data_IF_843763285144
#
_entry.id   IF_843763285144
#
_cell.length_a   1.000
_cell.length_b   1.000
_cell.length_c   1.000
_cell.angle_alpha   90.00
_cell.angle_beta   90.00
_cell.angle_gamma   90.00
#
_symmetry.space_group_name_H-M   'P 1'
#
loop_
_entity.id
_entity.type
_entity.pdbx_description
1 polymer ?
#
# COMPACT_ATOMS: atom_id res chain seq x y z
N UNK A 1 -13.85 10.10 -11.60
CA UNK A 1 -14.62 9.64 -11.02
C UNK A 1 -15.11 8.95 -12.59
N UNK A 2 -15.36 7.66 -12.37
CA UNK A 2 -16.51 7.41 -14.03
C UNK A 2 -17.38 8.88 -14.02
N UNK A 3 -18.14 9.01 -15.03
CA UNK A 3 -19.18 9.33 -15.16
C UNK A 3 -20.53 8.64 -14.38
N UNK A 4 -21.32 9.22 -13.89
CA UNK A 4 -22.58 8.94 -13.11
C UNK A 4 -23.32 7.97 -14.77
N UNK A 5 -23.70 6.92 -14.45
CA UNK A 5 -24.48 6.31 -14.79
C UNK A 5 -25.85 7.15 -15.68
N UNK A 6 -25.80 7.19 -16.97
CA UNK A 6 -26.78 7.60 -17.95
C UNK A 6 -28.20 6.76 -17.55
N UNK A 7 -28.89 7.35 -16.86
CA UNK A 7 -30.72 7.22 -17.20
C UNK A 7 -31.39 6.37 -18.21
N UNK A 8 -31.05 6.59 -19.09
CA UNK A 8 -31.73 6.25 -20.52
C UNK A 8 -30.45 4.85 -21.33
N UNK A 9 -29.92 4.62 -20.50
CA UNK A 9 -29.13 3.66 -20.47
C UNK A 9 -29.50 2.25 -20.21
N UNK A 10 -29.69 1.26 -21.03
CA UNK A 10 -30.18 -0.15 -20.50
C UNK A 10 -29.30 -0.52 -19.28
N UNK A 11 -28.88 -1.58 -18.31
CA UNK A 11 -28.16 -2.26 -17.36
C UNK A 11 -26.75 -2.76 -18.31
N UNK A 12 -27.50 -3.19 -19.17
CA UNK A 12 -26.01 -4.09 -20.16
C UNK A 12 -25.16 -2.76 -20.87
N UNK A 13 -25.65 -1.86 -21.31
CA UNK A 13 -25.27 -0.61 -21.84
C UNK A 13 -23.78 0.11 -20.35
N UNK A 14 -24.72 0.51 -19.35
CA UNK A 14 -23.80 0.92 -17.66
C UNK A 14 -22.50 -0.29 -17.77
N UNK A 15 -23.01 -1.32 -17.30
CA UNK A 15 -22.02 -2.67 -17.46
C UNK A 15 -21.11 -2.33 -18.39
N UNK A 16 -21.21 -2.05 -19.81
CA UNK A 16 -20.33 -2.56 -20.59
C UNK A 16 -19.60 -0.64 -20.59
N UNK A 17 -20.01 0.41 -20.73
CA UNK A 17 -19.27 1.49 -19.96
C UNK A 17 -18.53 1.60 -19.01
N UNK A 18 -18.97 0.79 -17.66
CA UNK A 18 -17.97 0.77 -17.07
C UNK A 18 -16.45 0.04 -17.07
N UNK A 19 -17.05 -1.37 -17.81
CA UNK A 19 -16.18 -2.28 -18.07
C UNK A 19 -15.17 -1.84 -18.84
N UNK A 20 -15.05 -0.91 -20.16
CA UNK A 20 -14.19 -0.33 -20.99
C UNK A 20 -13.20 0.88 -20.16
N UNK A 21 -13.88 0.98 -18.94
CA UNK A 21 -12.97 2.23 -18.15
C UNK A 21 -11.46 1.45 -17.48
N UNK A 22 -10.61 2.13 -17.33
CA UNK A 22 -9.36 1.61 -17.07
C UNK A 22 -9.06 1.57 -15.62
N UNK A 23 -10.60 2.13 -14.62
CA UNK A 23 -10.61 2.15 -13.46
C UNK A 23 -11.52 0.76 -12.77
N UNK A 24 -12.42 0.24 -14.02
CA UNK A 24 -12.81 -1.48 -13.91
C UNK A 24 -11.66 -2.27 -14.18
N UNK A 25 -10.55 -2.25 -15.04
CA UNK A 25 -9.00 -2.95 -15.11
C UNK A 25 -8.65 -2.83 -13.49
N UNK A 26 -8.24 -2.00 -12.89
CA UNK A 26 -8.06 -1.51 -11.81
C UNK A 26 -8.72 -2.43 -10.90
N UNK A 27 -10.20 -2.37 -10.42
CA UNK A 27 -10.89 -3.29 -10.00
C UNK A 27 -10.35 -4.35 -10.04
N UNK A 28 -11.00 -5.41 -11.55
CA UNK A 28 -10.45 -6.13 -11.37
C UNK A 28 -9.01 -7.03 -10.96
N UNK A 29 -8.20 -5.98 -11.16
CA UNK A 29 -6.87 -6.71 -10.37
C UNK A 29 -6.44 -6.22 -9.12
N UNK A 30 -7.23 -5.86 -8.26
CA UNK A 30 -7.63 -5.89 -6.99
C UNK A 30 -8.04 -7.32 -6.69
N UNK A 31 -9.71 -7.89 -7.37
CA UNK A 31 -10.04 -8.72 -6.83
C UNK A 31 -9.54 -10.04 -7.41
N UNK A 32 -8.49 -10.03 -8.52
CA UNK A 32 -7.94 -11.10 -9.04
C UNK A 32 -6.77 -10.93 -7.70
N UNK A 33 -6.39 -10.17 -6.97
CA UNK A 33 -4.86 -10.17 -6.06
C UNK A 33 -5.07 -10.95 -4.42
N UNK A 34 -6.97 -10.71 -4.41
CA UNK A 34 -7.28 -10.89 -2.90
C UNK A 34 -7.89 -11.84 -2.87
N UNK A 35 -8.53 -13.13 -4.49
CA UNK A 35 -8.62 -13.81 -4.68
C UNK A 35 -7.52 -15.07 -4.83
N UNK A 36 -6.30 -14.39 -5.49
CA UNK A 36 -5.21 -15.49 -5.85
C UNK A 36 -4.25 -15.49 -4.17
N UNK A 37 -4.41 -14.64 -3.65
CA UNK A 37 -3.99 -14.47 -2.14
C UNK A 37 -4.75 -15.45 -1.30
N UNK A 38 -6.16 -15.38 -0.95
CA UNK A 38 -6.80 -16.29 -0.25
C UNK A 38 -6.51 -17.42 -0.73
N UNK A 39 -6.32 -17.57 -2.07
CA UNK A 39 -5.72 -19.32 -2.79
C UNK A 39 -4.56 -19.55 -2.14
N UNK A 40 -3.73 -18.93 -2.44
CA UNK A 40 -1.73 -19.04 -1.71
C UNK A 40 -2.55 -19.20 -0.03
N UNK A 41 -3.39 -18.92 0.45
CA UNK A 41 -3.14 -19.26 1.89
C UNK A 41 -3.97 -20.97 2.17
N UNK A 42 -4.55 -21.79 1.54
CA UNK A 42 -5.29 -22.60 1.57
C UNK A 42 -4.12 -23.64 0.98
N UNK A 43 -2.89 -23.24 0.18
CA UNK A 43 -1.69 -24.11 0.07
C UNK A 43 -0.90 -24.07 1.48
N UNK A 44 -1.00 -22.60 2.17
CA UNK A 44 -0.49 -22.63 3.43
C UNK A 44 -0.79 -23.30 4.55
N UNK A 45 -1.97 -23.36 4.59
CA UNK A 45 -3.02 -24.00 5.49
C UNK A 45 -2.18 -26.06 5.56
N UNK A 46 -1.82 -26.78 4.06
CA UNK A 46 -1.96 -27.78 3.63
C UNK A 46 -0.51 -28.03 3.86
N UNK A 47 0.21 -27.01 4.24
CA UNK A 47 1.80 -27.16 4.33
C UNK A 47 2.43 -27.33 3.04
N UNK A 48 2.01 -27.16 1.94
CA UNK A 48 2.08 -27.08 0.52
C UNK A 48 2.58 -26.02 -0.48
N UNK A 49 3.97 -24.60 0.22
CA UNK A 49 4.09 -23.20 -0.13
C UNK A 49 4.30 -22.98 -1.61
N UNK A 50 5.04 -25.01 -1.75
CA UNK A 50 6.28 -24.83 -2.86
C UNK A 50 5.44 -25.70 -4.44
N UNK A 51 3.94 -26.42 -3.83
CA UNK A 51 3.40 -26.75 -5.30
C UNK A 51 3.21 -25.94 -6.12
N UNK A 52 3.06 -26.22 -7.34
CA UNK A 52 2.88 -25.22 -8.73
C UNK A 52 1.64 -24.75 -8.57
N UNK A 53 0.17 -25.18 -7.65
CA UNK A 53 -0.38 -24.35 -7.43
C UNK A 53 -0.47 -22.64 -6.21
N UNK A 54 0.22 -23.49 -5.61
CA UNK A 54 0.90 -21.87 -4.45
C UNK A 54 1.70 -20.76 -5.30
N UNK A 55 2.54 -21.54 -6.44
CA UNK A 55 3.57 -21.12 -6.87
C UNK A 55 2.76 -19.91 -7.78
N UNK A 56 1.99 -20.56 -9.18
CA UNK A 56 1.12 -19.65 -9.82
C UNK A 56 0.26 -19.10 -8.54
N UNK A 57 -0.81 -19.00 -7.47
CA UNK A 57 -1.47 -18.25 -6.73
C UNK A 57 -0.38 -16.52 -6.75
N UNK A 58 0.57 -17.07 -5.53
CA UNK A 58 1.79 -16.16 -5.29
C UNK A 58 1.82 -15.10 -6.40
N UNK A 59 2.26 -15.73 -7.51
CA UNK A 59 2.79 -15.21 -9.06
C UNK A 59 1.89 -14.37 -9.22
N UNK A 60 0.71 -14.61 -9.42
CA UNK A 60 -0.55 -13.98 -9.58
C UNK A 60 -0.78 -13.15 -9.19
N UNK A 61 -1.12 -13.05 -7.47
CA UNK A 61 -1.17 -12.07 -6.77
C UNK A 61 -0.09 -10.90 -6.67
N UNK A 62 1.39 -10.82 -7.30
CA UNK A 62 2.11 -10.34 -7.84
C UNK A 62 1.67 -9.01 -9.28
N UNK A 63 1.93 -10.15 -10.29
CA UNK A 63 1.56 -9.37 -11.02
C UNK A 63 -0.19 -8.40 -11.15
N UNK A 64 -1.12 -9.31 -10.39
CA UNK A 64 -2.13 -8.23 -10.25
C UNK A 64 -1.99 -7.03 -9.30
N UNK A 65 -0.66 -7.55 -8.61
CA UNK A 65 -0.19 -5.45 -8.30
C UNK A 65 0.30 -4.88 -8.75
N UNK A 66 1.32 -5.56 -10.12
CA UNK A 66 1.83 -4.58 -10.49
C UNK A 66 0.95 -4.01 -11.64
N UNK A 67 0.07 -4.71 -11.96
CA UNK A 67 -1.29 -4.18 -12.90
C UNK A 67 -2.02 -2.86 -12.54
N UNK A 68 -2.46 -3.18 -10.66
CA UNK A 68 -2.77 -2.28 -10.13
C UNK A 68 -2.11 -1.02 -9.99
N UNK A 69 -1.26 -0.93 -9.41
CA UNK A 69 -0.24 0.13 -9.31
C UNK A 69 0.16 0.78 -10.52
N UNK A 70 0.55 0.24 -11.24
CA UNK A 70 1.07 0.54 -12.75
C UNK A 70 -0.03 1.18 -13.55
N UNK A 71 -1.48 1.19 -13.25
CA UNK A 71 -2.53 1.91 -13.55
C UNK A 71 -2.46 3.02 -12.79
N UNK A 72 -2.60 3.17 -11.35
CA UNK A 72 -1.99 4.35 -10.49
C UNK A 72 -1.37 5.17 -11.13
N UNK A 73 -0.03 5.07 -11.24
CA UNK A 73 1.45 5.18 -11.79
C UNK A 73 0.91 6.26 -12.77
N UNK A 74 0.67 4.77 -13.83
CA UNK A 74 0.05 5.48 -15.21
C UNK A 74 -0.62 7.02 -14.96
N UNK A 75 -1.98 6.71 -14.60
CA UNK A 75 -3.30 8.15 -14.25
C UNK A 75 -2.56 9.32 -13.50
N UNK A 76 -1.47 9.13 -12.46
CA UNK A 76 -1.47 10.24 -12.04
C UNK A 76 0.09 11.11 -12.92
N UNK A 77 1.36 10.30 -13.34
CA UNK A 77 1.63 10.97 -14.51
C UNK A 77 1.06 11.27 -15.78
N UNK A 78 -0.26 11.00 -16.44
CA UNK A 78 -1.05 11.21 -17.08
C UNK A 78 -1.68 12.84 -17.30
N UNK A 79 -2.09 12.45 -15.46
CA UNK A 79 -2.60 13.75 -15.38
C UNK A 79 -1.67 15.03 -14.63
N UNK A 80 -0.43 14.66 -14.74
CA UNK A 80 0.77 16.00 -14.50
C UNK A 80 1.22 16.20 -16.18
N UNK A 81 1.25 15.74 -16.69
CA UNK A 81 1.59 15.78 -18.06
C UNK A 81 0.54 16.77 -18.64
N UNK A 82 -0.64 16.56 -18.32
CA UNK A 82 -1.92 17.45 -19.05
C UNK A 82 -1.88 18.76 -18.39
N UNK A 83 -1.24 18.88 -17.26
CA UNK A 83 -1.05 20.17 -16.11
C UNK A 83 -0.38 20.93 -16.45
N UNK A 84 0.61 20.23 -17.31
CA UNK A 84 2.19 20.68 -17.14
C UNK A 84 2.91 20.56 -16.00
N UNK A 85 2.25 20.00 -14.73
CA UNK A 85 3.05 20.45 -13.25
C UNK A 85 4.05 18.96 -13.57
N UNK A 86 5.22 19.83 -13.74
CA UNK A 86 6.40 18.28 -12.83
C UNK A 86 6.03 18.39 -11.50
N UNK A 87 6.69 16.78 -11.01
CA UNK A 87 6.97 16.24 -9.90
C UNK A 87 7.82 17.47 -9.14
N UNK A 88 8.10 17.75 -8.03
CA UNK A 88 8.73 18.64 -7.48
C UNK A 88 9.72 18.00 -6.79
N UNK A 89 11.21 18.19 -7.40
CA UNK A 89 12.64 16.95 -6.92
C UNK A 89 12.94 16.24 -8.19
N UNK A 90 11.91 16.27 -9.21
CA UNK A 90 12.63 15.33 -10.72
C UNK A 90 12.33 14.33 -10.37
N UNK A 91 13.26 13.18 -10.55
CA UNK A 91 13.03 11.55 -10.37
C UNK A 91 12.90 11.06 -8.95
N UNK A 92 13.77 11.78 -7.79
CA UNK A 92 13.53 11.46 -6.72
C UNK A 92 11.79 12.31 -6.43
N UNK A 93 11.88 12.91 -6.51
CA UNK A 93 9.88 13.44 -6.07
C UNK A 93 8.87 12.25 -7.00
N UNK A 94 9.51 11.53 -7.63
CA UNK A 94 8.49 10.39 -8.64
C UNK A 94 8.96 9.23 -7.58
N UNK A 95 9.67 8.69 -7.13
CA UNK A 95 10.22 7.92 -6.56
C UNK A 95 9.73 7.45 -4.57
N UNK A 96 9.45 9.41 -4.28
CA UNK A 96 8.49 9.66 -2.96
C UNK A 96 7.49 9.03 -3.16
N UNK A 97 6.25 9.21 -4.37
CA UNK A 97 5.50 8.80 -4.77
C UNK A 97 5.10 6.98 -3.93
N UNK A 98 3.91 7.07 -3.01
CA UNK A 98 3.94 5.23 -2.71
C UNK A 98 3.24 4.53 -3.10
N UNK A 99 2.57 4.95 -4.36
CA UNK A 99 2.41 4.29 -5.31
C UNK A 99 3.21 3.38 -6.39
N UNK A 100 4.40 4.30 -6.53
CA UNK A 100 5.34 4.08 -7.29
C UNK A 100 6.57 2.90 -6.80
N UNK A 101 6.76 3.21 -5.28
CA UNK A 101 7.74 2.38 -3.99
C UNK A 101 6.48 0.79 -3.82
N UNK A 102 5.37 0.99 -3.76
CA UNK A 102 4.70 -0.27 -4.20
C UNK A 102 4.60 -1.08 -5.10
N UNK A 103 4.59 -0.53 -6.38
CA UNK A 103 4.69 -0.99 -7.95
C UNK A 103 6.14 -1.95 -7.67
N UNK A 104 7.36 -0.78 -7.29
CA UNK A 104 8.48 -1.12 -7.07
C UNK A 104 9.00 -2.48 -6.66
N UNK A 105 8.11 -2.67 -5.66
CA UNK A 105 8.48 -3.66 -4.35
C UNK A 105 7.61 -4.83 -4.88
N UNK A 106 6.63 -4.95 -5.73
CA UNK A 106 5.37 -6.32 -6.22
C UNK A 106 6.50 -6.77 -7.14
N UNK A 107 7.49 -5.95 -8.20
CA UNK A 107 8.37 -6.30 -8.85
C UNK A 107 9.36 -6.85 -8.63
N UNK A 108 10.19 -6.56 -7.03
CA UNK A 108 11.16 -7.21 -6.42
C UNK A 108 10.27 -8.47 -6.11
N UNK A 109 9.25 -8.51 -5.65
CA UNK A 109 8.77 -9.94 -4.62
C UNK A 109 7.97 -10.85 -6.10
N UNK A 110 8.16 -10.29 -7.48
CA UNK A 110 7.73 -11.15 -8.02
C UNK A 110 8.73 -12.03 -8.85
N UNK A 111 10.16 -11.64 -8.36
CA UNK A 111 11.18 -12.45 -9.01
C UNK A 111 12.01 -13.22 -7.83
N UNK A 112 11.50 -12.24 -6.21
CA UNK A 112 11.71 -12.83 -5.54
C UNK A 112 11.95 -14.45 -4.98
N UNK A 113 12.30 -15.26 -4.04
CA UNK A 113 11.66 -16.61 -3.50
C UNK A 113 10.70 -15.95 -2.80
N UNK A 114 9.63 -17.17 -2.60
CA UNK A 114 8.43 -16.63 -1.95
C UNK A 114 8.10 -16.14 -0.40
N UNK A 115 7.71 -14.97 0.02
CA UNK A 115 7.87 -13.87 1.20
C UNK A 115 6.39 -14.12 1.05
N UNK A 116 5.30 -14.98 1.70
CA UNK A 116 3.77 -15.09 2.04
C UNK A 116 3.16 -13.62 2.94
N UNK A 117 4.21 -13.50 3.86
CA UNK A 117 3.67 -12.03 4.57
C UNK A 117 3.99 -10.97 3.88
N UNK A 118 4.48 -10.34 2.83
CA UNK A 118 4.63 -9.58 1.44
C UNK A 118 3.20 -9.25 0.90
N UNK A 119 2.37 -10.86 0.65
CA UNK A 119 1.52 -10.89 0.10
C UNK A 119 0.43 -9.65 1.07
N UNK A 120 0.23 -9.52 2.42
CA UNK A 120 -0.53 -9.35 3.57
C UNK A 120 -0.83 -7.56 2.94
N UNK A 121 -0.03 -6.89 2.88
CA UNK A 121 0.48 -5.29 3.36
C UNK A 121 -0.64 -5.10 1.53
N UNK A 122 -0.07 -5.70 0.05
CA UNK A 122 -1.49 -5.37 -1.03
C UNK A 122 -2.59 -5.90 -0.81
N UNK A 123 -3.19 -6.83 -0.44
CA UNK A 123 -4.18 -7.42 0.19
C UNK A 123 -5.18 -6.69 0.93
N UNK A 124 -4.66 -6.50 2.28
CA UNK A 124 -5.46 -5.50 3.05
C UNK A 124 -5.62 -4.20 2.10
N UNK A 125 -4.48 -3.46 1.28
CA UNK A 125 -4.76 -2.30 0.50
C UNK A 125 -6.16 -2.62 -0.66
N UNK A 126 -5.91 -3.98 -0.94
CA UNK A 126 -6.87 -4.44 -2.04
C UNK A 126 -8.28 -4.62 -1.38
N UNK A 127 -8.42 -4.93 -0.14
CA UNK A 127 -10.71 -4.82 0.06
C UNK A 127 -10.58 -3.51 -0.06
N UNK A 128 -9.87 -2.50 0.98
CA UNK A 128 -10.16 -1.31 0.80
C UNK A 128 -10.79 -0.54 -0.63
N UNK A 129 -9.67 -0.40 -1.90
CA UNK A 129 -9.57 -0.50 -2.84
C UNK A 129 -11.47 -1.39 -3.86
N UNK A 130 -11.70 -2.40 -3.53
CA UNK A 130 -12.48 -2.95 -3.82
C UNK A 130 -13.68 -2.70 -3.26
N UNK A 131 -13.95 -2.61 -2.09
CA UNK A 131 -14.84 -2.21 -1.31
C UNK A 131 -15.36 -0.58 -1.51
N UNK A 132 -14.67 0.68 -1.97
CA UNK A 132 -14.41 1.71 -2.25
C UNK A 132 -15.12 1.93 -3.56
N UNK A 133 -14.55 1.28 -4.67
CA UNK A 133 -15.12 0.83 -5.61
C UNK A 133 -16.28 0.52 -6.29
N UNK A 134 -16.37 -0.82 -5.34
CA UNK A 134 -18.09 -0.99 -5.25
C UNK A 134 -19.26 -0.07 -4.74
N UNK A 135 -18.95 0.15 -3.71
CA UNK A 135 -19.22 1.66 -3.21
C UNK A 135 -19.61 2.83 -3.84
N UNK A 136 -19.01 3.28 -4.81
CA UNK A 136 -18.55 4.38 -5.57
C UNK A 136 -19.17 4.32 -7.07
N UNK A 137 -19.12 2.71 -7.61
CA UNK A 137 -19.11 2.70 -9.28
C UNK A 137 -19.87 1.36 -9.59
N UNK A 138 -19.94 0.33 -8.45
CA UNK A 138 -20.75 -0.97 -8.90
C UNK A 138 -22.23 -0.46 -8.97
N UNK A 139 -22.38 -0.01 -7.51
CA UNK A 139 -23.86 0.06 -6.50
C UNK A 139 -24.78 0.66 -7.40
N UNK A 140 -23.98 2.33 -7.59
CA UNK A 140 -24.83 2.97 -8.11
C UNK A 140 -25.21 2.89 -9.79
N UNK A 141 -24.13 1.88 -10.45
CA UNK A 141 -24.65 1.12 -12.15
C UNK A 141 -25.65 -0.01 -11.48
N UNK A 142 -26.40 -0.89 -10.55
CA UNK A 142 -27.21 -1.44 -10.92
C UNK A 142 -28.47 -0.79 -10.02
N UNK A 143 -28.12 0.29 -9.43
CA UNK A 143 -29.19 1.31 -8.95
C UNK A 143 -29.93 2.13 -10.38
N UNK A 144 -31.14 1.98 -10.77
CA UNK A 144 -31.61 3.05 -11.90
C UNK A 144 -30.99 4.16 -11.42
N UNK A 145 -30.63 5.68 -11.90
CA UNK A 145 -30.23 6.77 -11.74
C UNK A 145 -31.47 7.51 -12.02
N UNK A 146 -31.55 8.32 -10.24
CA UNK A 146 -33.38 9.03 -10.69
C UNK A 146 -33.44 9.84 -11.73
N UNK A 147 -34.41 9.79 -12.34
CA UNK A 147 -35.52 10.74 -13.25
C UNK A 147 -34.58 12.34 -13.46
N UNK A 148 -34.32 12.86 -14.75
CA UNK A 148 -33.49 14.31 -14.02
C UNK A 148 -34.45 15.20 -12.97
N UNK A 149 -33.90 15.92 -11.95
CA UNK A 149 -35.02 16.50 -11.40
C UNK A 149 -35.55 18.00 -12.09
N UNK A 150 -36.60 18.11 -11.43
CA UNK A 150 -36.98 19.15 -12.52
C UNK A 150 -36.25 20.45 -11.95
N UNK A 151 -36.06 21.37 -12.81
CA UNK A 151 -34.66 22.51 -12.49
C UNK A 151 -34.95 23.42 -11.14
N UNK A 152 -33.68 22.35 -10.38
CA UNK A 152 -33.60 23.63 -9.19
C UNK A 152 -33.82 21.96 -8.06
N UNK A 153 -33.98 21.43 -8.17
CA UNK A 153 -33.84 20.63 -7.11
C UNK A 153 -32.36 20.28 -6.95
N UNK A 154 -32.09 19.61 -5.31
CA UNK A 154 -31.09 18.80 -5.02
C UNK A 154 -31.17 17.31 -5.47
N UNK A 155 -30.36 17.08 -5.91
CA UNK A 155 -30.20 15.59 -6.78
C UNK A 155 -30.61 14.53 -5.23
N UNK A 156 -31.45 13.66 -5.12
CA UNK A 156 -31.73 12.71 -3.93
C UNK A 156 -30.29 11.68 -4.38
N UNK A 157 -29.52 11.62 -3.69
CA UNK A 157 -28.41 10.70 -3.67
C UNK A 157 -29.00 9.44 -3.34
N UNK A 158 -29.32 8.35 -4.24
CA UNK A 158 -29.58 7.42 -4.15
C UNK A 158 -29.63 6.62 -2.64
N UNK A 159 -29.87 6.25 -1.59
CA UNK A 159 -29.21 5.86 -0.57
C UNK A 159 -29.25 4.26 -0.69
N UNK A 160 -28.33 3.53 -0.73
CA UNK A 160 -27.60 2.38 -0.96
C UNK A 160 -28.13 1.87 0.06
N UNK A 161 -28.33 0.89 1.17
CA UNK A 161 -27.97 0.54 2.18
C UNK A 161 -26.63 0.04 2.38
N UNK A 162 -26.65 -0.72 1.49
CA UNK A 162 -25.13 -1.47 1.30
C UNK A 162 -24.30 -0.76 0.99
N UNK A 163 -24.34 0.61 0.15
CA UNK A 163 -23.56 1.47 0.17
C UNK A 163 -23.09 2.19 1.24
N UNK A 164 -23.74 2.46 2.00
CA UNK A 164 -23.52 2.58 3.36
C UNK A 164 -22.75 2.01 4.61
N UNK A 165 -23.01 0.43 4.39
CA UNK A 165 -22.65 -0.10 5.30
C UNK A 165 -20.97 -0.58 4.79
N UNK A 166 -20.97 -0.14 4.01
CA UNK A 166 -19.64 -0.48 3.25
C UNK A 166 -18.79 0.90 3.37
N UNK A 167 -19.65 1.88 3.47
CA UNK A 167 -19.18 3.89 3.76
C UNK A 167 -18.58 3.26 5.37
N UNK A 168 -19.00 2.79 6.13
CA UNK A 168 -19.08 2.49 7.65
C UNK A 168 -17.96 1.94 7.64
N UNK A 169 -17.75 0.77 7.23
CA UNK A 169 -16.76 -0.70 7.01
C UNK A 169 -14.86 0.45 6.57
N UNK A 170 -15.20 0.90 5.68
CA UNK A 170 -14.18 1.80 5.06
C UNK A 170 -13.70 2.37 6.72
N UNK A 171 -14.63 3.47 7.00
CA UNK A 171 -14.53 4.46 8.05
C UNK A 171 -13.75 3.61 9.25
N UNK A 172 -14.34 2.60 9.80
CA UNK A 172 -14.16 2.35 10.78
C UNK A 172 -12.99 1.42 10.91
N UNK A 173 -12.75 0.34 10.07
CA UNK A 173 -11.60 0.09 9.95
C UNK A 173 -10.27 0.36 9.41
N UNK A 174 -10.51 1.20 8.43
CA UNK A 174 -8.95 1.77 7.99
C UNK A 174 -7.85 2.08 8.61
N UNK A 175 -8.17 3.38 9.58
CA UNK A 175 -7.21 3.59 10.73
C UNK A 175 -6.53 2.58 11.34
N UNK A 176 -7.38 1.51 11.77
CA UNK A 176 -7.10 -0.04 12.41
C UNK A 176 -5.84 -0.98 11.14
N UNK A 177 -6.48 -0.92 10.07
CA UNK A 177 -5.61 -1.90 8.90
C UNK A 177 -4.87 -0.91 8.33
N UNK A 178 -4.61 0.33 8.78
CA UNK A 178 -3.01 1.04 8.14
C UNK A 178 -2.23 0.85 9.56
N UNK A 179 -2.31 0.63 10.39
CA UNK A 179 -1.22 0.46 11.60
C UNK A 179 -1.28 -1.25 11.98
N UNK A 180 -2.34 -1.90 11.03
CA UNK A 180 -1.48 -3.48 10.36
C UNK A 180 -0.61 -3.58 9.72
N UNK A 181 -0.92 -2.75 8.51
CA UNK A 181 -0.11 -3.10 7.46
C UNK A 181 1.64 -2.08 7.37
N UNK A 182 1.57 -0.74 8.30
CA UNK A 182 2.25 -0.28 9.26
C UNK A 182 3.29 -1.49 9.68
N UNK A 183 2.94 -2.44 11.14
CA UNK A 183 3.44 -3.32 11.46
C UNK A 183 3.65 -4.23 10.67
N UNK A 184 2.85 -5.00 9.85
CA UNK A 184 3.84 -6.21 9.07
C UNK A 184 4.16 -5.87 7.96
N UNK A 185 4.69 -4.09 7.89
CA UNK A 185 5.89 -3.66 7.05
C UNK A 185 7.24 -3.88 7.34
N UNK A 186 7.08 -3.40 8.82
CA UNK A 186 8.28 -3.66 9.51
C UNK A 186 8.59 -5.12 10.19
N UNK A 187 7.46 -5.87 10.21
CA UNK A 187 7.57 -7.59 10.35
C UNK A 187 8.60 -7.75 9.15
N UNK A 188 8.05 -7.91 8.62
CA UNK A 188 8.76 -8.13 6.52
C UNK A 188 10.16 -7.40 6.60
N UNK A 189 10.90 -6.25 7.47
CA UNK A 189 11.77 -5.75 7.22
C UNK A 189 12.60 -6.81 8.03
N UNK A 190 12.06 -6.97 9.65
CA UNK A 190 12.83 -7.66 10.50
C UNK A 190 13.11 -9.22 10.51
N UNK A 191 12.51 -9.72 9.62
CA UNK A 191 12.47 -10.88 8.79
C UNK A 191 13.30 -11.02 7.94
N UNK A 192 13.23 -10.10 6.73
CA UNK A 192 14.72 -9.61 6.37
C UNK A 192 15.77 -9.93 6.85
N UNK A 193 16.16 -8.91 7.97
CA UNK A 193 17.29 -8.77 8.17
C UNK A 193 17.57 -10.02 8.96
N UNK A 194 16.85 -10.97 9.90
CA UNK A 194 17.31 -12.56 10.34
C UNK A 194 17.82 -13.29 8.70
N UNK A 195 17.14 -13.26 7.58
CA UNK A 195 17.77 -13.95 6.67
C UNK A 195 18.71 -13.62 6.04
N UNK A 196 19.23 -12.25 6.50
CA UNK A 196 20.53 -11.77 6.21
C UNK A 196 21.09 -12.19 7.16
N UNK A 197 21.45 -11.78 7.96
CA UNK A 197 22.20 -12.56 9.16
C UNK A 197 22.29 -14.19 9.15
N UNK A 198 21.61 -15.08 8.64
CA UNK A 198 21.82 -16.09 8.20
C UNK A 198 22.00 -16.42 6.65
N UNK A 199 22.55 -15.29 6.00
CA UNK A 199 23.21 -15.36 4.64
C UNK A 199 22.56 -15.99 3.97
N UNK A 200 21.11 -16.12 4.14
CA UNK A 200 20.85 -16.46 2.54
C UNK A 200 20.42 -15.97 1.81
N UNK A 201 20.25 -16.99 0.59
CA UNK A 201 20.77 -16.61 -0.92
C UNK A 201 19.85 -15.27 -0.98
N UNK A 202 20.28 -14.09 -1.48
CA UNK A 202 19.63 -12.39 -2.08
C UNK A 202 19.23 -11.85 -1.07
N UNK A 203 19.27 -12.69 0.48
CA UNK A 203 18.83 -11.54 1.21
C UNK A 203 19.26 -10.40 1.66
N UNK A 204 20.61 -9.88 1.49
CA UNK A 204 20.86 -8.83 1.53
C UNK A 204 20.73 -8.03 0.49
N UNK A 205 20.66 -8.14 -0.72
CA UNK A 205 20.16 -7.07 -1.77
C UNK A 205 18.93 -7.05 -1.49
N UNK A 206 17.87 -7.87 -1.32
CA UNK A 206 16.40 -7.82 -0.59
C UNK A 206 16.46 -6.78 1.02
N UNK A 207 17.70 -6.97 1.41
CA UNK A 207 17.59 -6.31 2.84
C UNK A 207 17.80 -4.37 2.55
N UNK A 208 18.87 -4.25 1.24
CA UNK A 208 18.68 -2.94 0.97
C UNK A 208 17.86 -2.10 -0.10
N UNK A 209 17.17 -3.53 -0.32
CA UNK A 209 15.88 -2.46 -1.55
C UNK A 209 14.88 -2.41 -0.39
N UNK A 210 14.51 -3.17 0.17
CA UNK A 210 13.50 -3.37 1.52
C UNK A 210 13.68 -2.18 2.83
N UNK A 211 14.55 -1.62 2.81
CA UNK A 211 15.29 -1.39 3.74
C UNK A 211 14.91 0.48 3.32
N UNK A 212 15.11 0.45 1.52
CA UNK A 212 15.37 1.95 0.88
C UNK A 212 13.58 2.20 1.00
N UNK A 213 12.86 1.40 0.72
CA UNK A 213 11.08 1.52 0.64
C UNK A 213 10.93 1.85 2.12
N UNK A 214 11.07 0.89 3.27
CA UNK A 214 11.03 0.82 4.49
C UNK A 214 11.30 2.58 5.08
N UNK A 215 12.14 2.84 4.86
CA UNK A 215 12.86 4.49 4.96
C UNK A 215 12.18 5.54 4.01
N UNK A 216 11.28 5.50 2.84
CA UNK A 216 10.60 6.12 2.42
C UNK A 216 8.81 5.90 3.19
N UNK A 217 8.52 5.16 3.17
CA UNK A 217 7.71 4.67 4.00
C UNK A 217 7.14 5.46 5.71
N UNK A 218 8.79 5.13 6.43
CA UNK A 218 8.66 6.04 7.44
C UNK A 218 8.62 7.61 7.66
N UNK A 219 9.16 8.20 6.38
CA UNK A 219 8.99 9.63 5.86
C UNK A 219 7.31 10.09 5.67
N UNK A 220 7.04 9.22 5.08
CA UNK A 220 5.69 9.64 4.79
C UNK A 220 4.35 9.12 5.73
N UNK A 221 4.47 7.88 6.14
CA UNK A 221 3.23 7.35 7.11
C UNK A 221 3.65 7.62 8.66
N UNK A 222 2.59 8.18 9.15
CA UNK A 222 2.86 7.90 10.95
C UNK A 222 2.43 6.88 11.23
N UNK A 223 1.70 5.78 10.51
CA UNK A 223 1.39 4.90 10.92
C UNK A 223 2.94 3.90 10.99
N UNK A 224 3.55 3.88 9.93
CA UNK A 224 5.26 3.40 10.37
C UNK A 224 5.83 3.84 11.51
N UNK A 225 5.83 4.93 11.40
CA UNK A 225 6.79 5.97 12.75
C UNK A 225 6.02 5.18 13.99
N UNK A 226 4.79 5.16 14.31
CA UNK A 226 4.23 4.73 15.41
C UNK A 226 4.78 2.77 15.93
N UNK A 227 4.97 2.41 14.81
CA UNK A 227 5.16 1.10 14.50
C UNK A 227 6.81 0.77 15.18
N UNK A 228 7.53 1.71 14.44
CA UNK A 228 8.70 1.79 14.74
C UNK A 228 9.08 2.21 16.47
N UNK A 229 8.38 3.21 16.10
CA UNK A 229 8.57 3.96 18.24
C UNK A 229 8.23 2.77 18.87
N UNK A 230 7.20 1.94 18.97
CA UNK A 230 6.51 0.98 19.72
C UNK A 230 7.66 -0.56 19.96
N UNK A 231 7.98 -0.79 18.46
CA UNK A 231 9.16 -1.97 18.41
C UNK A 231 10.30 -1.23 19.62
N UNK A 232 11.02 0.14 19.49
CA UNK A 232 12.08 0.79 20.03
C UNK A 232 11.67 0.80 21.31
N UNK A 233 10.43 0.91 21.90
CA UNK A 233 9.89 0.65 23.13
C UNK A 233 10.15 -0.59 23.63
N UNK A 234 9.48 -0.95 23.31
CA UNK A 234 9.65 -2.96 23.42
C UNK A 234 11.21 -3.50 24.00
N UNK A 235 12.07 -3.11 23.14
CA UNK A 235 13.48 -3.42 23.06
C UNK A 235 14.38 -2.54 24.08
N UNK A 236 14.00 -1.50 24.54
CA UNK A 236 14.75 -0.47 25.23
C UNK A 236 14.08 -1.06 26.41
N UNK A 237 12.71 -1.54 27.06
CA UNK A 237 12.48 -2.19 27.75
C UNK A 237 13.01 -3.41 28.39
N UNK A 238 13.35 -4.57 27.19
CA UNK A 238 13.85 -5.75 27.40
C UNK A 238 15.02 -5.56 28.14
N UNK A 239 16.00 -4.60 27.71
CA UNK A 239 17.13 -3.82 27.79
C UNK A 239 17.11 -3.77 28.74
N UNK A 240 16.73 -2.68 29.27
CA UNK A 240 16.36 -2.23 30.29
C UNK A 240 16.37 -2.92 31.72
N UNK A 241 15.78 -4.29 31.52
CA UNK A 241 15.33 -5.37 32.32
C UNK A 241 16.83 -5.52 33.69
N UNK A 242 16.28 -5.45 35.19
CA UNK A 242 16.94 -6.10 35.71
C UNK A 242 17.70 -7.41 35.34
N UNK A 243 18.92 -7.66 35.14
CA UNK A 243 19.46 -8.94 34.65
C UNK A 243 20.27 -8.86 33.16
N UNK A 244 20.04 -7.69 32.55
CA UNK A 244 20.75 -7.78 31.12
C UNK A 244 22.11 -7.31 31.10
N UNK A 245 22.67 -8.20 30.18
CA UNK A 245 24.30 -7.94 30.42
C UNK A 245 24.58 -6.61 29.72
N UNK A 246 25.57 -5.36 30.75
CA UNK A 246 26.09 -4.02 29.89
C UNK A 246 26.06 -4.22 28.82
N UNK A 247 26.64 -4.96 28.09
CA UNK A 247 27.07 -5.12 26.66
C UNK A 247 25.93 -5.46 25.77
N UNK A 248 24.82 -5.75 26.41
CA UNK A 248 23.18 -5.72 25.46
C UNK A 248 22.65 -4.29 25.54
N UNK A 249 23.01 -3.85 26.84
CA UNK A 249 22.58 -1.96 26.33
C UNK A 249 23.59 -1.32 25.62
N UNK A 250 24.68 -1.34 25.90
CA UNK A 250 25.58 -0.44 24.88
C UNK A 250 25.45 -1.30 23.50
N UNK A 251 25.38 -2.04 22.96
CA UNK A 251 25.12 -2.56 21.54
C UNK A 251 23.84 -1.80 21.12
N UNK A 252 22.79 -1.86 21.88
CA UNK A 252 21.32 -1.21 21.90
C UNK A 252 21.30 0.24 21.48
N UNK A 253 22.03 0.97 22.34
CA UNK A 253 22.58 2.72 22.31
C UNK A 253 23.08 2.81 20.73
N UNK A 254 23.96 2.07 20.64
CA UNK A 254 25.05 2.46 19.60
C UNK A 254 24.41 2.07 18.16
N UNK A 255 23.60 0.96 18.31
CA UNK A 255 22.20 0.58 17.38
C UNK A 255 21.42 2.12 16.87
N UNK A 256 20.78 2.54 17.81
CA UNK A 256 19.97 3.71 18.31
C UNK A 256 20.53 4.64 17.23
N UNK A 257 21.89 5.18 18.17
CA UNK A 257 22.57 6.18 17.17
C UNK A 257 22.89 5.79 15.91
N UNK A 258 23.10 4.59 15.05
CA UNK A 258 23.44 4.77 13.91
C UNK A 258 22.17 4.64 13.34
N UNK A 259 21.13 4.21 13.60
CA UNK A 259 20.12 3.72 12.99
C UNK A 259 19.23 5.64 13.05
N UNK A 260 19.45 6.57 13.93
CA UNK A 260 19.12 8.06 13.79
C UNK A 260 20.25 8.61 12.87
N UNK A 261 22.15 8.88 12.78
CA UNK A 261 22.56 8.99 11.83
C UNK A 261 21.80 8.92 10.52
N UNK A 262 21.62 7.25 10.29
CA UNK A 262 21.53 6.95 9.24
C UNK A 262 20.32 7.73 8.31
N UNK A 263 19.04 8.07 9.68
CA UNK A 263 17.41 9.04 9.27
C UNK A 263 18.11 10.14 9.03
N UNK A 264 19.01 10.87 9.41
CA UNK A 264 19.42 12.25 9.05
C UNK A 264 19.96 12.31 8.02
N UNK A 265 21.19 11.73 7.73
CA UNK A 265 21.87 11.47 6.33
C UNK A 265 20.75 10.80 4.81
N UNK A 266 20.15 10.42 5.47
CA UNK A 266 18.85 10.22 4.55
C UNK A 266 17.60 11.25 4.07
N UNK A 267 17.54 11.91 5.10
CA UNK A 267 16.57 13.48 4.95
C UNK A 267 16.24 13.47 3.90
N UNK A 268 15.69 13.42 2.54
CA UNK A 268 15.19 13.76 1.43
C UNK A 268 15.05 15.30 1.48
N UNK A 269 14.11 15.84 2.88
CA UNK A 269 13.79 16.95 3.39
C UNK A 269 14.93 18.39 3.12
N UNK A 270 15.88 17.56 3.03
CA UNK A 270 17.15 18.69 2.72
C UNK A 270 17.13 19.22 1.38
N UNK A 271 17.01 18.00 0.46
CA UNK A 271 17.21 18.11 -1.01
C UNK A 271 16.03 18.26 -1.88
N UNK A 272 15.17 18.20 -1.43
CA UNK A 272 13.69 18.55 -1.74
C UNK A 272 13.70 20.39 -1.25
N UNK A 273 13.73 20.84 -0.12
CA UNK A 273 13.43 22.00 0.28
C UNK A 273 14.58 23.14 -0.01
N UNK A 274 15.90 22.99 -0.62
CA UNK A 274 17.27 23.17 -0.88
C UNK A 274 16.79 24.77 -1.96
N UNK A 275 15.78 24.79 -2.22
CA UNK A 275 15.19 26.25 -2.92
C UNK A 275 14.15 27.29 -2.98
N UNK A 276 13.83 27.00 -1.11
CA UNK A 276 12.66 27.42 -0.52
C UNK A 276 13.35 28.02 1.14
N UNK A 277 13.11 29.36 1.25
CA UNK A 277 13.74 30.29 2.31
C UNK A 277 13.21 29.40 3.57
N UNK A 278 14.26 29.41 4.46
CA UNK A 278 14.34 29.37 5.73
C UNK A 278 13.93 29.21 6.30
N UNK A 279 12.57 29.01 7.32
CA UNK A 279 11.85 29.82 7.83
C UNK A 279 12.23 29.28 9.20
N UNK A 280 12.94 30.74 10.03
CA UNK A 280 13.46 30.55 11.15
C UNK A 280 12.35 29.66 12.33
N UNK A 281 12.72 29.00 13.37
CA UNK A 281 11.89 28.87 14.14
C UNK A 281 12.20 30.16 15.27
N UNK A 282 11.49 30.55 15.52
CA UNK A 282 11.02 31.47 16.91
C UNK A 282 10.49 30.11 18.14
#
# INVERSE_FOLDING_TARGET
MSPPPNANMSLQERLLHLAKTLQFAWFVGHMTLILSTVRYGFSWLRMNYYGRMAQISYRTSFVAAIVTYGIVVYKTQRARAKTGARASGGLVGQLSDENVQYLLMALVWLFSPQYPLALMPYCVYSIFHVATYTRANLIPVFQAPPTPAPEGGVRPRASSPLADRIGHFVKEYYDASMSVVAALELLIWVRIVFSAMLFQRRSWILLGLYTAFLRARYSQSSHVQTSVSHLSARIDSLVGAQGTPPVARQVWESTKSGVRQFHDATDMGKYVNAGGPVKKTS
#
